data_IF_191878015501
#
_entry.id   IF_191878015501
#
_cell.length_a   1.000
_cell.length_b   1.000
_cell.length_c   1.000
_cell.angle_alpha   90.00
_cell.angle_beta   90.00
_cell.angle_gamma   90.00
#
_symmetry.space_group_name_H-M   'P 1'
#
loop_
_entity.id
_entity.type
_entity.pdbx_description
1 polymer ?
#
# COMPACT_ATOMS: atom_id res chain seq x y z
N UNK A 1 62.79 -32.08 -25.40
CA UNK A 1 61.19 -31.10 -24.99
C UNK A 1 60.22 -31.58 -23.96
N UNK A 2 60.48 -30.96 -22.65
CA UNK A 2 59.93 -31.40 -21.08
C UNK A 2 57.89 -31.44 -21.91
N UNK A 3 57.16 -31.84 -21.50
CA UNK A 3 55.58 -31.77 -21.22
C UNK A 3 55.70 -31.22 -20.13
N UNK A 4 54.80 -29.54 -19.79
CA UNK A 4 54.19 -29.43 -18.82
C UNK A 4 52.98 -30.53 -18.55
N UNK A 5 53.11 -31.07 -17.12
CA UNK A 5 51.81 -31.55 -16.60
C UNK A 5 50.65 -30.56 -16.19
N UNK A 6 49.14 -30.72 -16.61
CA UNK A 6 48.53 -29.67 -16.11
C UNK A 6 48.49 -30.43 -14.79
N UNK A 7 48.03 -29.54 -14.15
CA UNK A 7 47.57 -29.11 -12.22
C UNK A 7 46.31 -29.67 -12.42
N UNK A 8 45.85 -30.54 -12.17
CA UNK A 8 44.56 -31.20 -11.34
C UNK A 8 44.51 -30.98 -10.06
N UNK A 9 44.49 -29.61 -9.86
CA UNK A 9 43.66 -29.88 -8.13
C UNK A 9 43.35 -28.40 -7.91
N UNK A 10 42.41 -28.28 -9.07
CA UNK A 10 40.62 -27.01 -8.64
C UNK A 10 39.60 -27.64 -8.72
N UNK A 11 39.57 -28.81 -8.46
CA UNK A 11 38.01 -29.71 -8.44
C UNK A 11 37.77 -30.43 -7.01
N UNK A 12 38.36 -29.70 -5.99
CA UNK A 12 38.11 -30.00 -4.31
C UNK A 12 38.04 -28.93 -3.34
N UNK A 13 37.45 -27.60 -3.59
CA UNK A 13 37.54 -26.85 -2.58
C UNK A 13 36.59 -26.29 -2.41
N UNK A 14 34.98 -26.77 -2.83
CA UNK A 14 33.72 -26.09 -1.83
C UNK A 14 33.51 -26.63 -0.85
N UNK A 15 33.87 -26.93 -0.02
CA UNK A 15 33.56 -27.05 1.65
C UNK A 15 33.97 -26.47 2.31
N UNK A 16 34.59 -25.23 2.45
CA UNK A 16 34.80 -24.00 3.74
C UNK A 16 33.96 -23.23 3.79
N UNK A 17 33.31 -22.99 5.01
CA UNK A 17 32.55 -22.39 5.27
C UNK A 17 33.32 -20.66 5.27
N UNK A 18 32.58 -19.84 5.27
CA UNK A 18 33.36 -18.58 4.83
C UNK A 18 34.11 -18.23 6.19
N UNK A 19 35.01 -17.98 6.13
CA UNK A 19 35.81 -17.24 6.87
C UNK A 19 35.47 -15.71 7.08
N UNK A 20 35.27 -15.56 8.32
CA UNK A 20 34.88 -14.26 8.59
C UNK A 20 35.94 -12.83 8.58
N UNK A 21 35.89 -12.11 7.56
CA UNK A 21 37.28 -11.56 7.76
C UNK A 21 36.36 -10.37 8.70
N UNK A 22 37.59 -9.97 9.42
CA UNK A 22 37.32 -9.09 10.51
C UNK A 22 36.92 -7.58 9.36
N UNK A 23 35.78 -6.70 9.94
CA UNK A 23 35.76 -5.35 9.20
C UNK A 23 36.81 -4.71 9.71
N UNK A 24 37.66 -4.28 9.09
CA UNK A 24 38.66 -3.33 9.13
C UNK A 24 38.12 -1.94 10.11
N UNK A 25 38.53 -0.76 10.51
CA UNK A 25 38.18 0.43 10.86
C UNK A 25 37.11 0.96 9.81
N UNK A 26 36.04 1.01 10.56
CA UNK A 26 34.73 1.50 9.89
C UNK A 26 34.71 3.24 10.53
N UNK A 27 35.06 4.32 9.23
CA UNK A 27 35.36 5.78 8.88
C UNK A 27 33.84 5.72 9.16
N UNK A 28 33.29 6.57 10.27
CA UNK A 28 31.82 7.10 10.05
C UNK A 28 30.47 6.26 10.43
N UNK A 29 29.42 7.04 10.60
CA UNK A 29 27.83 6.19 11.05
C UNK A 29 27.77 5.68 10.06
N UNK A 30 27.47 4.42 10.56
CA UNK A 30 26.83 3.26 9.61
C UNK A 30 25.90 3.81 8.60
N UNK A 31 25.06 4.70 8.86
CA UNK A 31 23.92 5.34 8.23
C UNK A 31 24.83 6.32 6.79
N UNK A 32 25.69 6.51 6.24
CA UNK A 32 26.16 7.03 5.25
C UNK A 32 25.53 6.81 3.68
N UNK A 33 25.22 7.81 3.28
CA UNK A 33 24.65 7.56 2.45
C UNK A 33 25.10 6.44 1.54
N UNK A 34 24.83 5.42 1.43
CA UNK A 34 24.98 3.94 0.10
C UNK A 34 25.30 4.80 -1.20
N UNK A 35 26.46 5.13 -1.46
CA UNK A 35 26.10 6.31 -2.58
C UNK A 35 25.02 6.07 -3.89
N UNK A 36 24.96 6.82 -4.83
CA UNK A 36 23.80 6.84 -5.78
C UNK A 36 23.61 5.60 -6.01
N UNK A 37 24.74 5.16 -6.74
CA UNK A 37 24.66 3.69 -7.54
C UNK A 37 24.88 2.28 -6.66
N UNK A 38 24.88 2.07 -5.32
CA UNK A 38 24.70 1.10 -4.63
C UNK A 38 22.87 0.90 -3.94
N UNK A 39 22.21 2.05 -3.85
CA UNK A 39 20.80 2.47 -3.79
C UNK A 39 20.14 1.64 -5.08
N UNK A 40 20.70 2.51 -6.38
CA UNK A 40 20.14 1.58 -7.81
C UNK A 40 20.12 0.43 -7.36
N UNK A 41 21.56 -0.30 -7.37
CA UNK A 41 21.64 -1.82 -7.41
C UNK A 41 21.00 -2.35 -6.54
N UNK A 42 20.67 -2.11 -5.08
CA UNK A 42 19.38 -2.75 -4.05
C UNK A 42 18.65 -2.49 -4.90
N UNK A 43 17.83 -1.70 -5.14
CA UNK A 43 16.64 -1.60 -5.91
C UNK A 43 16.29 -2.47 -7.10
N UNK A 44 17.33 -2.41 -8.19
CA UNK A 44 17.30 -3.25 -9.39
C UNK A 44 17.14 -4.61 -8.61
N UNK A 45 17.86 -5.35 -7.59
CA UNK A 45 17.72 -6.27 -6.82
C UNK A 45 16.47 -6.86 -6.48
N UNK A 46 16.21 -5.70 -5.55
CA UNK A 46 14.23 -6.16 -4.68
C UNK A 46 13.54 -6.36 -5.43
N UNK A 47 13.64 -5.25 -6.66
CA UNK A 47 12.33 -5.43 -7.71
C UNK A 47 12.64 -6.94 -8.72
N UNK A 48 13.81 -7.60 -9.00
CA UNK A 48 14.18 -8.68 -10.01
C UNK A 48 13.57 -9.47 -8.89
N UNK A 49 13.92 -9.24 -7.19
CA UNK A 49 13.44 -10.62 -6.47
C UNK A 49 12.03 -10.41 -5.95
N UNK A 50 11.27 -9.41 -5.99
CA UNK A 50 9.48 -9.07 -5.97
C UNK A 50 8.84 -9.88 -7.12
N UNK A 51 9.55 -9.32 -8.28
CA UNK A 51 8.69 -10.04 -9.67
C UNK A 51 8.78 -11.49 -10.12
N UNK A 52 10.45 -11.93 -9.33
CA UNK A 52 10.21 -13.81 -9.44
C UNK A 52 9.34 -14.39 -8.14
N UNK A 53 9.07 -13.22 -7.32
CA UNK A 53 7.82 -13.84 -6.02
C UNK A 53 6.60 -13.84 -6.78
N UNK A 54 6.48 -12.60 -7.33
CA UNK A 54 4.64 -12.59 -7.82
C UNK A 54 4.62 -14.07 -9.06
N UNK A 55 5.53 -13.61 -10.01
CA UNK A 55 5.49 -14.82 -10.73
C UNK A 55 5.46 -16.40 -10.48
N UNK A 56 6.28 -17.00 -9.35
CA UNK A 56 6.26 -17.76 -8.32
C UNK A 56 4.71 -17.92 -7.93
N UNK A 57 4.02 -17.24 -7.12
CA UNK A 57 2.69 -17.19 -6.60
C UNK A 57 1.77 -17.39 -8.02
N UNK A 58 1.74 -16.84 -8.62
CA UNK A 58 0.71 -16.34 -10.00
C UNK A 58 0.57 -17.92 -10.37
N UNK A 59 2.13 -18.84 -10.96
CA UNK A 59 2.04 -19.82 -11.28
C UNK A 59 1.88 -21.04 -10.42
N UNK A 60 1.63 -20.69 -8.82
CA UNK A 60 1.10 -21.79 -7.86
C UNK A 60 -0.46 -21.66 -7.84
N UNK A 61 -1.33 -20.16 -8.09
CA UNK A 61 -2.42 -19.92 -8.18
C UNK A 61 -3.08 -20.58 -9.76
N UNK A 62 -2.64 -20.24 -10.50
CA UNK A 62 -2.82 -20.92 -11.66
C UNK A 62 -3.03 -22.33 -12.04
N UNK A 63 -1.89 -23.10 -11.06
CA UNK A 63 -1.80 -24.35 -11.00
C UNK A 63 -2.97 -25.21 -10.35
N UNK A 64 -3.03 -24.46 -9.43
CA UNK A 64 -4.58 -24.66 -8.10
C UNK A 64 -6.03 -24.68 -8.95
N UNK A 65 -5.55 -23.86 -9.81
CA UNK A 65 -7.17 -23.54 -10.27
C UNK A 65 -7.44 -24.05 -11.74
N UNK A 66 -6.15 -24.44 -12.49
CA UNK A 66 -5.99 -25.47 -13.25
C UNK A 66 -6.14 -27.07 -12.79
N UNK A 67 -6.08 -27.32 -11.70
CA UNK A 67 -6.54 -28.49 -11.08
C UNK A 67 -7.27 -28.77 -10.24
N UNK A 68 -8.10 -27.94 -9.77
CA UNK A 68 -9.10 -27.81 -9.23
C UNK A 68 -10.84 -27.43 -10.29
N UNK A 69 -9.85 -26.57 -11.54
CA UNK A 69 -11.55 -26.61 -12.33
C UNK A 69 -10.96 -28.20 -12.93
N UNK A 70 -10.15 -28.92 -13.35
CA UNK A 70 -9.95 -30.56 -13.37
C UNK A 70 -11.37 -31.23 -12.44
N UNK A 71 -11.70 -31.27 -10.83
CA UNK A 71 -12.02 -31.78 -10.34
C UNK A 71 -13.60 -31.13 -10.67
N UNK A 72 -13.92 -30.15 -10.96
CA UNK A 72 -15.11 -29.94 -10.93
C UNK A 72 -16.09 -30.53 -12.44
N UNK A 73 -15.10 -31.25 -12.98
CA UNK A 73 -15.49 -31.31 -14.53
C UNK A 73 -15.49 -33.04 -14.62
N UNK A 74 -14.70 -33.77 -13.75
CA UNK A 74 -14.46 -35.10 -13.72
C UNK A 74 -15.26 -36.01 -13.44
N UNK A 75 -16.76 -35.28 -12.46
CA UNK A 75 -17.66 -36.55 -11.84
C UNK A 75 -18.83 -36.24 -12.78
N UNK A 76 -19.07 -36.45 -14.16
CA UNK A 76 -20.01 -36.47 -14.75
C UNK A 76 -19.45 -37.71 -15.77
N UNK A 77 -19.19 -38.83 -15.53
CA UNK A 77 -19.58 -40.05 -16.65
C UNK A 77 -20.67 -40.73 -16.30
N UNK A 78 -21.61 -40.38 -16.81
CA UNK A 78 -23.14 -41.02 -16.53
C UNK A 78 -22.96 -42.31 -17.70
N UNK A 79 -22.71 -43.42 -17.38
CA UNK A 79 -22.77 -44.96 -17.82
C UNK A 79 -24.52 -45.41 -17.90
N UNK A 80 -24.75 -45.95 -19.12
CA UNK A 80 -25.61 -46.65 -19.09
C UNK A 80 -27.15 -45.73 -19.15
N UNK A 81 -28.04 -46.15 -20.83
CA UNK A 81 -29.37 -46.52 -21.00
C UNK A 81 -29.97 -45.35 -21.24
N UNK A 82 -31.14 -45.96 -22.80
CA UNK A 82 -32.28 -45.75 -23.05
C UNK A 82 -32.62 -44.12 -23.51
N UNK A 83 -33.06 -44.41 -25.22
CA UNK A 83 -33.27 -43.30 -25.51
C UNK A 83 -34.94 -43.22 -25.37
N UNK A 84 -35.35 -41.90 -24.48
CA UNK A 84 -36.52 -41.69 -24.84
C UNK A 84 -36.61 -39.86 -25.56
N UNK A 85 -37.06 -39.22 -25.98
CA UNK A 85 -37.42 -37.64 -27.03
C UNK A 85 -37.44 -36.87 -25.20
N UNK A 86 -36.43 -36.35 -24.69
CA UNK A 86 -37.18 -35.97 -23.36
C UNK A 86 -38.13 -34.57 -23.85
N UNK A 87 -39.19 -34.90 -23.56
CA UNK A 87 -40.69 -33.70 -23.94
C UNK A 87 -40.28 -32.53 -23.02
N UNK A 88 -39.78 -31.59 -24.08
CA UNK A 88 -39.54 -30.32 -23.47
C UNK A 88 -40.71 -29.73 -22.82
N UNK A 89 -41.58 -30.56 -21.89
CA UNK A 89 -42.71 -29.88 -21.17
C UNK A 89 -41.75 -29.31 -19.86
N UNK A 90 -41.97 -27.92 -19.41
CA UNK A 90 -41.12 -27.88 -18.14
C UNK A 90 -41.99 -28.61 -16.56
N UNK A 91 -41.24 -28.77 -16.22
CA UNK A 91 -41.50 -29.83 -15.11
C UNK A 91 -42.37 -28.84 -13.99
N UNK A 92 -43.61 -29.31 -13.54
CA UNK A 92 -45.29 -28.72 -12.88
C UNK A 92 -44.75 -27.88 -12.03
N UNK A 93 -43.41 -27.81 -10.82
CA UNK A 93 -43.28 -26.76 -9.87
C UNK A 93 -42.61 -25.37 -10.81
N UNK A 94 -41.86 -25.72 -12.10
CA UNK A 94 -41.44 -24.42 -13.09
C UNK A 94 -42.13 -23.81 -13.36
N UNK A 95 -43.53 -24.62 -13.86
CA UNK A 95 -44.36 -23.41 -14.48
C UNK A 95 -45.64 -22.88 -13.55
N UNK A 96 -45.45 -23.79 -12.16
CA UNK A 96 -46.29 -22.67 -10.96
C UNK A 96 -45.59 -21.55 -10.51
N UNK A 97 -43.89 -21.31 -10.95
CA UNK A 97 -43.12 -20.54 -10.57
C UNK A 97 -43.18 -19.28 -11.79
N UNK A 98 -43.96 -19.38 -13.16
CA UNK A 98 -43.97 -18.64 -14.48
C UNK A 98 -45.64 -17.66 -14.18
N UNK A 99 -46.57 -18.72 -13.54
CA UNK A 99 -47.81 -18.27 -13.69
C UNK A 99 -47.98 -17.62 -12.43
N UNK A 100 -47.05 -17.76 -11.51
CA UNK A 100 -47.23 -16.34 -10.22
C UNK A 100 -47.04 -15.17 -10.51
N UNK A 101 -48.32 -14.41 -10.56
CA UNK A 101 -48.08 -12.86 -11.06
C UNK A 101 -46.52 -12.03 -10.40
N UNK A 102 -45.98 -11.52 -10.80
CA UNK A 102 -44.33 -10.72 -10.60
C UNK A 102 -45.19 -9.53 -9.82
N UNK A 103 -44.45 -9.64 -8.36
CA UNK A 103 -44.64 -8.69 -7.35
C UNK A 103 -44.53 -7.26 -8.39
N UNK A 104 -45.66 -6.45 -8.28
CA UNK A 104 -45.65 -4.95 -8.96
C UNK A 104 -44.55 -4.08 -8.35
N UNK A 105 -43.51 -3.18 -8.80
CA UNK A 105 -42.44 -3.09 -8.15
C UNK A 105 -42.72 -1.73 -7.27
N UNK A 106 -43.86 -1.34 -6.78
CA UNK A 106 -44.51 -0.25 -6.63
C UNK A 106 -45.53 -0.71 -5.20
N UNK A 107 -45.79 -1.93 -4.29
CA UNK A 107 -46.25 -2.55 -3.41
C UNK A 107 -45.44 -1.79 -2.24
N UNK A 108 -46.13 -1.00 -1.46
CA UNK A 108 -45.29 -1.04 0.25
C UNK A 108 -45.28 -2.35 0.59
N UNK A 109 -44.45 -2.71 1.06
CA UNK A 109 -44.35 -4.24 1.97
C UNK A 109 -44.79 -3.97 3.05
N UNK A 110 -46.67 -4.64 3.14
CA UNK A 110 -47.33 -4.46 4.03
C UNK A 110 -46.69 -5.34 5.64
N UNK A 111 -45.92 -4.47 6.64
CA UNK A 111 -45.73 -4.82 7.75
C UNK A 111 -46.69 -5.86 8.37
N UNK A 112 -46.24 -7.29 8.47
CA UNK A 112 -46.34 -7.43 9.32
C UNK A 112 -45.61 -7.90 10.57
N UNK A 113 -45.85 -6.93 11.56
CA UNK A 113 -45.89 -6.55 12.91
C UNK A 113 -47.59 -6.53 13.46
N UNK A 114 -47.76 -7.82 14.40
CA UNK A 114 -48.22 -7.83 14.90
C UNK A 114 -48.00 -8.58 16.20
N UNK A 115 -46.53 -8.30 17.00
CA UNK A 115 -45.83 -8.24 17.89
C UNK A 115 -45.18 -7.18 18.30
N UNK A 116 -46.08 -6.12 18.51
CA UNK A 116 -46.22 -5.11 19.69
C UNK A 116 -46.06 -5.51 21.07
N UNK A 117 -44.88 -4.96 21.86
CA UNK A 117 -44.96 -4.77 23.13
C UNK A 117 -43.44 -5.63 23.55
N UNK A 118 -43.22 -6.17 23.38
CA UNK A 118 -41.63 -6.78 23.92
C UNK A 118 -40.21 -6.39 23.53
N UNK A 119 -39.87 -5.53 22.35
CA UNK A 119 -39.01 -5.29 21.31
C UNK A 119 -38.18 -4.03 22.07
N UNK A 120 -39.14 -3.54 22.32
CA UNK A 120 -38.90 -2.09 22.97
C UNK A 120 -37.56 -2.07 23.65
N UNK A 121 -37.56 -2.41 24.42
CA UNK A 121 -36.47 -2.95 25.54
C UNK A 121 -35.24 -3.91 25.05
N UNK A 122 -35.38 -4.15 24.11
CA UNK A 122 -33.63 -4.93 23.12
C UNK A 122 -32.93 -3.69 22.80
N UNK A 123 -32.39 -3.50 23.80
CA UNK A 123 -31.23 -2.71 24.20
C UNK A 123 -30.78 -1.92 22.68
N UNK A 124 -30.59 -0.44 22.76
CA UNK A 124 -30.33 0.14 21.41
C UNK A 124 -28.92 -0.55 21.07
N UNK A 125 -28.39 -0.93 20.31
CA UNK A 125 -27.33 -1.78 19.66
C UNK A 125 -26.09 -0.81 19.63
N UNK A 126 -24.93 -0.90 20.78
CA UNK A 126 -24.19 0.00 20.18
C UNK A 126 -23.31 0.01 19.11
N UNK A 127 -23.24 0.89 17.82
CA UNK A 127 -22.18 0.52 17.15
C UNK A 127 -21.26 -0.15 17.68
N UNK A 128 -20.87 -0.85 16.81
CA UNK A 128 -19.86 -1.91 16.84
C UNK A 128 -18.46 -1.23 16.76
N UNK A 129 -17.69 -0.96 17.14
CA UNK A 129 -15.74 -0.41 17.11
C UNK A 129 -15.58 -1.18 15.72
N UNK A 130 -14.66 -0.77 14.80
CA UNK A 130 -14.28 -1.54 13.88
C UNK A 130 -13.56 -1.87 14.46
N UNK A 131 -12.88 -3.07 13.72
CA UNK A 131 -11.68 -3.61 14.17
C UNK A 131 -10.56 -2.78 13.83
N UNK A 132 -10.38 -1.80 13.22
CA UNK A 132 -9.55 -0.80 12.66
C UNK A 132 -9.33 0.43 13.45
N UNK A 133 -10.03 0.32 14.52
CA UNK A 133 -10.30 2.10 15.08
C UNK A 133 -8.84 2.28 15.66
N UNK A 134 -8.13 1.81 15.86
CA UNK A 134 -6.55 2.05 16.62
C UNK A 134 -5.78 2.07 15.43
N UNK A 135 -6.13 1.41 14.08
CA UNK A 135 -5.26 1.68 12.79
C UNK A 135 -5.70 3.21 12.39
N UNK A 136 -6.87 3.66 12.30
CA UNK A 136 -7.35 4.79 11.74
C UNK A 136 -6.53 5.59 12.35
N UNK A 137 -6.91 6.01 14.18
CA UNK A 137 -6.14 7.01 14.99
C UNK A 137 -4.79 6.94 14.44
N UNK A 138 -4.36 5.92 14.47
CA UNK A 138 -2.96 6.23 13.98
C UNK A 138 -2.47 6.56 12.49
N UNK A 139 -3.59 6.55 11.74
CA UNK A 139 -3.15 6.90 10.44
C UNK A 139 -3.53 8.63 10.63
N UNK A 140 -4.58 8.47 11.36
CA UNK A 140 -4.86 10.25 11.32
C UNK A 140 -3.59 11.04 12.01
N UNK A 141 -3.01 10.44 13.02
CA UNK A 141 -2.12 11.32 13.71
C UNK A 141 -0.96 11.80 12.59
N UNK A 142 -0.64 10.34 11.89
CA UNK A 142 0.79 10.53 11.04
C UNK A 142 0.57 11.39 9.97
N UNK A 143 -0.95 11.61 9.24
CA UNK A 143 -1.33 12.77 8.35
C UNK A 143 -1.16 13.70 9.03
N UNK A 144 -1.70 13.71 10.12
CA UNK A 144 -1.71 15.66 11.06
C UNK A 144 -0.13 15.88 10.89
N UNK A 145 0.87 14.84 11.86
CA UNK A 145 2.35 15.28 11.70
C UNK A 145 2.73 15.46 10.04
N UNK A 146 2.70 14.66 9.54
CA UNK A 146 2.90 15.08 7.93
C UNK A 146 2.60 16.37 7.54
N UNK A 147 1.43 16.86 7.53
CA UNK A 147 0.59 18.13 7.45
C UNK A 147 1.44 19.07 7.77
N UNK A 148 1.73 18.74 9.34
CA UNK A 148 2.26 20.00 10.47
C UNK A 148 3.52 20.11 9.83
N UNK A 149 4.21 19.21 9.54
CA UNK A 149 5.71 18.97 8.91
C UNK A 149 5.85 20.27 7.52
N UNK A 150 4.56 19.73 6.67
CA UNK A 150 4.43 20.51 5.08
C UNK A 150 3.97 21.66 5.50
N UNK A 151 3.17 22.14 6.11
CA UNK A 151 2.91 23.93 6.93
C UNK A 151 4.06 24.53 7.06
N UNK A 152 5.03 23.91 7.82
CA UNK A 152 6.58 24.11 8.55
C UNK A 152 7.21 24.97 7.05
N UNK A 153 7.11 23.82 6.67
CA UNK A 153 8.12 24.10 5.07
C UNK A 153 7.85 24.93 4.54
N UNK A 154 6.24 24.99 3.91
CA UNK A 154 5.69 25.92 2.88
C UNK A 154 5.92 27.34 3.93
N UNK A 155 5.82 27.78 4.77
CA UNK A 155 6.02 29.10 5.61
C UNK A 155 7.53 29.69 5.56
N UNK A 156 8.37 28.84 5.69
CA UNK A 156 9.57 28.71 5.41
C UNK A 156 9.85 29.43 4.12
N UNK A 157 9.23 28.49 3.35
CA UNK A 157 9.31 28.88 1.80
C UNK A 157 8.67 30.14 1.26
N UNK A 158 7.90 30.24 1.85
CA UNK A 158 6.97 31.59 1.90
C UNK A 158 7.79 32.62 1.88
N UNK A 159 8.30 32.62 3.52
CA UNK A 159 9.29 33.67 4.29
C UNK A 159 10.55 33.86 3.09
N UNK A 160 10.93 32.69 2.49
CA UNK A 160 12.33 32.93 1.24
C UNK A 160 11.70 33.30 0.36
N UNK A 161 10.74 33.30 -0.58
CA UNK A 161 9.97 34.20 -1.56
C UNK A 161 9.33 35.05 -1.34
N UNK A 162 9.31 35.73 -0.33
CA UNK A 162 8.97 37.38 0.24
C UNK A 162 10.45 38.03 0.24
N UNK A 163 11.14 37.54 0.82
CA UNK A 163 12.56 37.76 1.03
C UNK A 163 13.68 38.28 -0.05
N UNK A 164 13.18 37.48 -1.08
CA UNK A 164 14.01 37.32 -2.61
C UNK A 164 13.19 38.25 -3.50
N UNK A 165 12.08 38.68 -2.92
CA UNK A 165 11.05 39.75 -3.69
C UNK A 165 11.60 41.28 -2.81
N UNK A 166 11.57 41.26 -1.92
CA UNK A 166 11.97 42.38 -1.09
C UNK A 166 13.37 42.66 -1.48
N UNK A 167 14.22 41.79 -2.01
CA UNK A 167 15.73 42.09 -2.31
C UNK A 167 15.89 42.13 -3.72
N UNK A 168 14.83 42.11 -4.38
CA UNK A 168 14.81 42.74 -6.11
C UNK A 168 15.25 44.24 -6.14
N UNK A 169 16.32 44.68 -6.86
CA UNK A 169 16.87 45.83 -7.37
C UNK A 169 15.64 46.56 -7.65
N UNK A 170 15.98 48.10 -7.33
CA UNK A 170 15.18 48.89 -8.17
C UNK A 170 15.31 49.20 -9.87
N UNK A 171 14.49 50.00 -10.06
CA UNK A 171 14.96 50.48 -11.51
C UNK A 171 16.34 51.11 -11.78
N UNK A 172 16.84 51.86 -10.70
CA UNK A 172 18.09 52.52 -10.25
C UNK A 172 19.08 51.48 -10.03
N UNK A 173 18.72 50.00 -9.78
CA UNK A 173 19.76 49.18 -9.44
C UNK A 173 20.19 48.88 -7.74
N UNK A 174 19.34 49.63 -7.19
CA UNK A 174 19.74 50.20 -5.04
C UNK A 174 19.03 49.08 -4.96
N UNK A 175 19.50 48.34 -3.84
CA UNK A 175 18.11 47.90 -2.67
C UNK A 175 17.91 48.68 -1.56
N UNK A 176 16.91 48.55 -1.36
CA UNK A 176 16.14 49.27 -0.58
C UNK A 176 15.94 48.57 1.07
N UNK A 177 16.80 48.96 1.75
CA UNK A 177 16.46 48.35 3.21
C UNK A 177 15.13 48.33 3.75
N UNK A 178 14.11 48.96 3.57
CA UNK A 178 12.87 49.49 3.97
C UNK A 178 12.18 48.48 3.49
N UNK A 179 12.41 47.57 2.45
CA UNK A 179 11.39 46.65 1.47
C UNK A 179 11.67 45.38 2.63
N UNK A 180 13.10 44.94 2.97
CA UNK A 180 13.86 43.89 3.83
C UNK A 180 13.13 43.61 4.81
N UNK A 181 13.05 45.03 6.05
CA UNK A 181 12.78 45.31 7.35
C UNK A 181 11.65 44.38 7.77
N UNK A 182 10.89 44.49 6.81
CA UNK A 182 9.01 44.11 7.40
C UNK A 182 9.42 42.73 7.87
N UNK A 183 10.37 41.81 6.53
CA UNK A 183 10.18 40.77 6.12
C UNK A 183 11.40 39.94 7.69
N UNK A 184 12.62 40.65 7.79
CA UNK A 184 13.55 40.65 8.58
C UNK A 184 12.63 40.42 10.39
N UNK A 185 12.00 41.42 10.31
CA UNK A 185 11.41 41.62 11.98
C UNK A 185 10.54 40.64 11.79
N UNK A 186 9.54 40.31 10.98
CA UNK A 186 8.70 38.82 11.56
C UNK A 186 9.82 38.08 11.73
N UNK A 187 10.75 37.54 10.74
CA UNK A 187 11.61 36.36 10.98
C UNK A 187 12.52 36.47 12.81
N UNK A 188 12.78 37.95 12.85
CA UNK A 188 13.46 38.08 14.64
C UNK A 188 12.30 37.80 15.51
N UNK A 189 10.77 38.24 15.31
CA UNK A 189 10.02 37.85 15.91
C UNK A 189 9.75 36.49 16.35
N UNK A 190 9.49 35.87 15.21
CA UNK A 190 9.59 34.17 15.06
C UNK A 190 10.54 33.97 15.82
N UNK A 191 11.86 33.69 16.04
CA UNK A 191 13.03 33.29 16.57
C UNK A 191 13.30 33.82 18.36
N UNK A 192 12.54 35.09 18.23
CA UNK A 192 12.35 35.36 19.91
C UNK A 192 11.16 34.13 20.27
N UNK A 193 10.14 34.38 19.59
CA UNK A 193 9.13 33.45 20.25
C UNK A 193 9.56 31.74 20.03
N UNK A 194 10.27 31.61 19.55
CA UNK A 194 10.98 29.94 19.76
C UNK A 194 12.22 30.38 20.66
N UNK A 195 12.72 31.29 21.39
CA UNK A 195 13.58 30.93 22.36
C UNK A 195 15.43 30.95 22.09
N UNK A 196 15.48 31.73 20.39
CA UNK A 196 16.59 31.19 19.59
C UNK A 196 17.03 32.35 19.37
N UNK A 197 16.81 33.44 20.27
CA UNK A 197 17.88 34.42 20.37
C UNK A 197 18.60 35.49 21.35
N UNK A 198 18.35 34.26 22.68
CA UNK A 198 19.42 34.72 23.27
C UNK A 198 20.79 33.60 23.60
N UNK A 199 21.31 32.88 22.97
CA UNK A 199 22.40 32.22 22.75
C UNK A 199 23.62 32.60 22.15
#
# INVERSE_FOLDING_TARGET
MALKRPHTDSEMRDEEAPRKKRKGFSVGPANLPDGTYRRKTQKIKNDLIQKAKIKKAYAKVKAQEQSGSNDIYRHQEPETSSAQPASLDLHPDRQAMLDRPAPSVNAPRHSKDDTDDVSERRRRARPKRSSYSKETQMAEQRQLEAEARRMVREEKDRERRAMLKARRPDRDGRYRLGRQSKILLHKVKRLVEEGKVDR
#
